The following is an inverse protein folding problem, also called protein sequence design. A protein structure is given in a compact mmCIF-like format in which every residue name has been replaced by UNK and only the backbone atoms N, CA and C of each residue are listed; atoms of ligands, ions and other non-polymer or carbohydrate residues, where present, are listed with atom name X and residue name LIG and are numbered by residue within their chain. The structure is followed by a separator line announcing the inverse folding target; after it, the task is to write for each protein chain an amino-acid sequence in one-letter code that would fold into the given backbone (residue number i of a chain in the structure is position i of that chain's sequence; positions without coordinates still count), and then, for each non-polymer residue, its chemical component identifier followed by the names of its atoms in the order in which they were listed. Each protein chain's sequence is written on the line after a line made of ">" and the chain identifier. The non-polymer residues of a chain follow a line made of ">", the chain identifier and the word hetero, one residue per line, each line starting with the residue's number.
data_IF_223080290162
#
_entry.id   IF_223080290162
#
_cell.length_a   1.000
_cell.length_b   1.000
_cell.length_c   1.000
_cell.angle_alpha   90.00
_cell.angle_beta   90.00
_cell.angle_gamma   90.00
#
_symmetry.space_group_name_H-M   'P 1'
#
loop_
_entity.id
_entity.type
_entity.pdbx_description
1 polymer ?
#
# COMPACT_ATOMS: atom_id res chain seq x y z
N UNK A 1 0.14 0.51 -0.27
CA UNK A 1 0.33 -0.14 1.16
C UNK A 1 0.88 0.47 1.70
N UNK A 2 2.36 1.09 1.59
CA UNK A 2 3.01 1.73 2.96
C UNK A 2 2.16 3.16 3.54
N UNK A 3 2.20 3.73 2.42
CA UNK A 3 0.97 4.78 2.79
C UNK A 3 -0.31 4.67 3.59
N UNK A 4 -0.59 3.52 3.16
CA UNK A 4 -2.15 3.30 3.91
C UNK A 4 -1.77 2.87 5.23
N UNK A 5 -0.64 2.04 5.45
CA UNK A 5 -0.14 1.65 6.87
C UNK A 5 0.33 2.81 7.74
N UNK A 6 0.98 3.87 7.16
CA UNK A 6 1.33 4.80 7.71
C UNK A 6 0.09 6.31 7.90
N UNK A 7 -0.85 5.83 7.17
CA UNK A 7 -1.95 6.39 7.54
C UNK A 7 -1.79 7.80 6.72
N UNK A 8 -1.07 7.99 5.91
CA UNK A 8 -0.75 8.96 4.87
C UNK A 8 -1.65 9.42 3.86
N UNK A 9 -1.93 10.15 3.08
CA UNK A 9 -2.33 10.67 1.66
C UNK A 9 -1.75 10.89 0.75
N UNK A 10 -1.56 9.82 -0.23
CA UNK A 10 -0.48 10.26 -1.82
C UNK A 10 -0.52 11.74 -2.29
N UNK A 11 -1.42 12.18 -1.75
CA UNK A 11 -1.24 13.52 -2.37
C UNK A 11 -1.06 14.58 -1.17
N UNK A 12 -0.35 14.30 0.24
CA UNK A 12 -0.01 15.67 0.62
C UNK A 12 1.73 15.43 -0.17
N UNK A 13 1.95 16.21 0.32
CA UNK A 13 3.33 17.57 -0.46
C UNK A 13 3.94 16.28 0.67
N UNK A 14 5.31 15.94 0.24
CA UNK A 14 6.97 15.94 1.10
C UNK A 14 7.05 16.45 2.31
N UNK A 15 6.92 17.83 1.63
CA UNK A 15 7.41 19.12 2.47
C UNK A 15 6.63 19.32 3.83
N UNK A 16 5.11 18.81 3.75
CA UNK A 16 4.19 18.93 4.52
C UNK A 16 4.21 17.87 5.66
N UNK A 17 5.10 16.55 5.59
CA UNK A 17 5.39 15.91 6.76
C UNK A 17 6.11 16.57 7.92
N UNK A 18 5.32 15.72 9.14
CA UNK A 18 6.48 16.49 10.07
C UNK A 18 7.54 15.23 10.33
N UNK A 19 8.49 15.21 11.66
CA UNK A 19 9.36 14.25 11.74
C UNK A 19 9.05 12.76 11.90
N UNK A 20 7.95 12.85 12.72
CA UNK A 20 7.02 11.39 13.25
C UNK A 20 6.14 11.11 12.22
N UNK A 21 5.65 11.78 11.09
CA UNK A 21 5.05 11.20 10.04
C UNK A 21 5.63 10.27 9.18
N UNK A 22 7.22 11.41 8.90
CA UNK A 22 8.39 10.32 8.42
C UNK A 22 9.10 9.11 8.67
N UNK A 23 8.44 9.25 10.06
CA UNK A 23 9.62 7.89 10.90
C UNK A 23 8.01 6.73 10.48
N UNK A 24 7.22 7.19 10.69
CA UNK A 24 5.99 6.24 10.71
C UNK A 24 6.35 5.82 9.06
N UNK A 25 6.57 6.15 8.13
CA UNK A 25 6.66 5.64 6.76
C UNK A 25 7.59 4.95 6.31
N UNK A 26 8.69 5.60 7.10
CA UNK A 26 9.89 4.62 7.04
C UNK A 26 9.65 3.35 7.51
N UNK A 27 8.67 3.05 8.51
CA UNK A 27 8.18 2.08 9.70
C UNK A 27 7.65 1.32 8.97
N UNK A 28 6.80 1.78 7.86
CA UNK A 28 5.82 1.13 6.99
C UNK A 28 5.90 0.70 6.03
N UNK A 29 6.76 1.45 5.40
CA UNK A 29 8.15 0.61 3.79
C UNK A 29 8.65 -0.57 4.73
N UNK A 30 9.61 -0.53 5.36
CA UNK A 30 10.24 -1.75 5.94
C UNK A 30 9.12 -2.82 6.29
N UNK A 31 8.00 -2.71 7.28
CA UNK A 31 6.87 -3.70 7.07
C UNK A 31 6.39 -4.27 5.74
N UNK A 32 6.12 -3.45 4.94
CA UNK A 32 5.16 -3.96 4.13
C UNK A 32 6.56 -4.44 2.97
N UNK A 33 7.43 -4.07 2.87
CA UNK A 33 8.87 -4.63 2.20
C UNK A 33 8.83 -6.48 2.93
N UNK A 34 9.70 -6.18 4.05
CA UNK A 34 9.83 -8.05 5.17
C UNK A 34 8.52 -8.54 4.61
N UNK A 35 7.00 -8.04 4.83
CA UNK A 35 5.95 -9.11 4.43
C UNK A 35 5.57 -9.33 3.17
N UNK A 36 6.43 -8.63 2.19
CA UNK A 36 6.28 -8.96 0.48
C UNK A 36 7.64 -10.26 0.48
N UNK A 37 8.38 -10.01 1.03
CA UNK A 37 9.46 -11.10 0.67
C UNK A 37 9.24 -12.01 1.95
N UNK A 38 8.55 -12.38 2.58
CA UNK A 38 8.33 -13.26 3.20
C UNK A 38 6.89 -13.85 2.48
N UNK A 39 6.30 -13.36 1.84
CA UNK A 39 5.27 -13.99 0.81
C UNK A 39 5.78 -14.18 -0.97
N UNK A 40 7.19 -14.47 -0.93
CA UNK A 40 7.73 -14.08 -2.10
C UNK A 40 7.05 -13.15 -3.43
N UNK A 41 7.04 -11.83 -2.65
CA UNK A 41 6.40 -10.77 -3.90
C UNK A 41 5.47 -10.93 -4.34
N UNK A 42 5.09 -9.83 -5.06
CA UNK A 42 3.26 -9.99 -5.87
C UNK A 42 3.62 -10.20 -6.93
N UNK A 43 2.57 -10.96 -7.66
CA UNK A 43 2.69 -11.40 -9.38
C UNK A 43 1.50 -11.13 -10.18
N UNK A 44 1.38 -9.85 -10.19
CA UNK A 44 0.74 -9.35 -10.74
C UNK A 44 0.40 -9.02 -11.91
N UNK A 45 1.39 -9.24 -12.92
CA UNK A 45 1.85 -9.44 -14.69
C UNK A 45 2.52 -10.48 -14.52
N UNK A 46 2.11 -11.59 -14.36
CA UNK A 46 2.88 -13.08 -14.77
C UNK A 46 4.17 -12.63 -14.65
N UNK A 47 4.97 -11.95 -13.65
CA UNK A 47 6.45 -12.39 -12.91
C UNK A 47 5.68 -13.92 -12.18
N UNK A 48 6.84 -14.21 -12.46
CA UNK A 48 7.45 -15.20 -11.72
C UNK A 48 8.61 -15.67 -10.95
N UNK A 49 8.80 -15.79 -9.61
CA UNK A 49 10.15 -15.89 -8.96
C UNK A 49 11.47 -17.02 -10.32
N UNK A 50 12.84 -17.41 -9.47
CA UNK A 50 13.14 -17.81 -10.72
C UNK A 50 13.13 -19.40 -10.75
N UNK A 51 12.39 -20.44 -9.70
CA UNK A 51 12.30 -21.15 -9.46
C UNK A 51 10.64 -21.66 -10.27
N UNK A 52 10.00 -20.66 -10.76
CA UNK A 52 8.99 -20.99 -11.44
C UNK A 52 7.72 -20.62 -10.76
N UNK A 53 7.56 -20.00 -9.13
CA UNK A 53 6.56 -20.02 -8.33
C UNK A 53 6.18 -18.67 -8.78
N UNK A 54 4.64 -18.37 -8.21
CA UNK A 54 4.55 -17.19 -8.32
C UNK A 54 4.31 -16.73 -6.41
N UNK A 55 4.35 -15.15 -6.53
CA UNK A 55 4.61 -14.59 -5.65
C UNK A 55 3.14 -14.65 -4.83
N UNK A 56 3.08 -14.12 -3.09
CA UNK A 56 1.55 -14.32 -2.96
C UNK A 56 1.08 -13.04 -1.99
N UNK A 57 2.06 -11.81 -2.15
CA UNK A 57 1.74 -11.06 -1.71
C UNK A 57 0.46 -9.82 -1.82
N UNK A 58 -0.04 -10.26 -3.06
CA UNK A 58 -1.03 -9.41 -3.90
C UNK A 58 -2.22 -9.87 -3.26
N UNK A 59 -2.16 -11.11 -2.21
CA UNK A 59 -3.75 -11.51 -1.84
C UNK A 59 -3.51 -10.77 -0.20
N UNK A 60 -2.43 -10.18 0.25
CA UNK A 60 -2.66 -9.28 1.58
C UNK A 60 -2.37 -7.77 1.33
N UNK A 61 -2.83 -7.86 0.13
CA UNK A 61 -2.87 -6.15 -0.55
C UNK A 61 -4.02 -5.54 0.17
N UNK A 62 -3.91 -4.11 0.94
CA UNK A 62 -5.23 -3.63 1.82
C UNK A 62 -5.96 -3.07 0.77
N UNK A 63 -5.46 -2.17 0.17
CA UNK A 63 -6.61 -0.85 -0.82
C UNK A 63 -5.66 -0.77 -2.39
N UNK A 64 -4.64 -1.91 -2.56
CA UNK A 64 -4.31 -1.77 -4.24
C UNK A 64 -5.42 -2.71 -4.52
N UNK A 65 -6.07 -2.15 -6.32
CA UNK A 65 -7.21 -2.31 -6.77
C UNK A 65 -8.19 -2.57 -5.74
N UNK A 66 -8.44 -2.88 -4.82
CA UNK A 66 -9.19 -2.78 -4.06
C UNK A 66 -10.45 -1.89 -4.28
N UNK A 67 -11.89 -1.87 -3.49
CA UNK A 67 -12.91 -1.13 -4.05
C UNK A 67 -13.33 -0.59 -2.09
N UNK A 68 -12.88 -1.20 -1.42
CA UNK A 68 -12.94 -0.68 0.01
C UNK A 68 -11.95 -1.46 1.17
N UNK A 69 -12.11 -0.93 2.04
CA UNK A 69 -10.91 -1.62 2.76
C UNK A 69 -11.68 -1.92 4.57
N UNK A 70 -11.53 -3.17 4.92
CA UNK A 70 -12.09 -3.09 6.43
C UNK A 70 -11.04 -2.44 7.39
N UNK A 71 -11.97 -1.97 8.51
CA UNK A 71 -10.33 -0.79 9.38
C UNK A 71 -11.34 -1.19 10.65
N UNK A 72 -11.13 -1.37 11.88
CA UNK A 72 -12.19 -1.57 12.99
C UNK A 72 -13.14 -2.02 13.03
N UNK A 73 -13.62 -3.17 12.22
CA UNK A 73 -14.87 -3.78 11.81
C UNK A 73 -16.20 -2.54 11.26
N UNK A 74 -15.11 -1.34 10.62
CA UNK A 74 -16.04 -0.67 9.34
C UNK A 74 -15.03 -0.74 7.90
N UNK A 75 -15.94 -0.36 7.22
CA UNK A 75 -15.87 -0.51 6.35
C UNK A 75 -15.76 1.03 5.63
N UNK A 76 -14.68 0.70 4.58
CA UNK A 76 -14.09 2.16 4.27
C UNK A 76 -13.90 2.49 2.86
N UNK A 77 -14.35 3.46 1.96
CA UNK A 77 -14.22 3.47 0.21
C UNK A 77 -12.62 3.52 0.00
N UNK A 78 -12.40 2.71 -1.21
CA UNK A 78 -11.07 3.28 -1.99
C UNK A 78 -11.24 4.37 -3.13
N UNK A 79 -10.76 5.34 -3.18
CA UNK A 79 -10.30 5.94 -4.03
C UNK A 79 -9.34 6.02 -5.22
N UNK A 80 -9.67 5.71 -6.66
CA UNK A 80 -8.46 5.26 -7.30
C UNK A 80 -8.35 6.75 -7.90
N UNK A 81 -7.16 7.01 -8.19
CA UNK A 81 -6.62 8.44 -8.94
C UNK A 81 -5.41 7.93 -9.60
N UNK A 82 -4.82 9.01 -10.89
CA UNK A 82 -3.62 8.84 -11.57
C UNK A 82 -2.52 9.43 -11.45
N UNK A 83 -1.53 9.19 -10.84
CA UNK A 83 -0.31 9.94 -11.02
C UNK A 83 0.64 9.71 -11.46
N UNK A 84 1.30 10.33 -12.39
CA UNK A 84 2.64 10.20 -13.20
C UNK A 84 2.55 8.71 -13.92
N UNK A 85 0.78 8.50 -15.06
CA UNK A 85 0.42 7.39 -15.89
C UNK A 85 0.25 6.60 -14.98
N UNK A 86 0.44 6.78 -13.43
CA UNK A 86 0.32 5.30 -12.79
C UNK A 86 -0.88 5.42 -11.60
N UNK A 87 -1.95 3.85 -11.79
CA UNK A 87 -2.99 4.16 -10.89
C UNK A 87 -1.99 4.06 -9.17
N UNK A 88 -3.26 4.82 -8.42
CA UNK A 88 -2.79 5.24 -6.55
C UNK A 88 -4.09 4.94 -5.99
N UNK A 89 -4.38 4.00 -5.28
CA UNK A 89 -5.64 3.72 -4.52
C UNK A 89 -5.23 3.77 -3.09
N UNK A 90 -6.15 4.52 -2.71
CA UNK A 90 -5.97 5.60 -1.47
C UNK A 90 -7.54 5.40 -0.63
N UNK A 91 -7.72 5.17 0.69
CA UNK A 91 -8.57 5.20 1.40
C UNK A 91 -8.63 7.15 2.20
N UNK A 92 -9.43 8.00 1.81
CA UNK A 92 -9.22 9.28 1.46
C UNK A 92 -10.11 9.55 3.67
N UNK A 93 -10.66 8.65 4.03
CA UNK A 93 -11.16 8.88 4.84
C UNK A 93 -10.01 8.22 6.35
N UNK A 94 -9.47 7.49 5.78
CA UNK A 94 -8.40 6.68 7.03
C UNK A 94 -6.40 6.98 6.47
N UNK A 95 -6.71 7.62 5.09
CA UNK A 95 -5.19 8.56 4.76
C UNK A 95 -5.45 10.27 4.82
N UNK A 96 -4.31 10.64 5.83
CA UNK A 96 -4.55 12.38 5.64
C UNK A 96 -3.43 13.16 5.44
#
# INVERSE_FOLDING_TARGET
>A
EALFHSRLSPLRLTNSLNLAELTQLISSCKFVLKLSLKNGGSSINDYKSPDGTLGSFQSLFKVYQKKHVIYKKKSYKIKKIIQNGRSTFFSPALQK
#
